data_IF_999316431322
#
_entry.id   IF_999316431322
#
_cell.length_a   1.000
_cell.length_b   1.000
_cell.length_c   1.000
_cell.angle_alpha   90.00
_cell.angle_beta   90.00
_cell.angle_gamma   90.00
#
_symmetry.space_group_name_H-M   'P 1'
#
loop_
_entity.id
_entity.type
_entity.pdbx_description
1 polymer ?
#
# COMPACT_ATOMS: atom_id res chain seq x y z
N UNK A 1 -36.47 14.73 0.22
CA UNK A 1 -35.57 15.04 0.79
C UNK A 1 -34.58 13.93 1.41
N UNK A 2 -33.77 13.69 0.02
CA UNK A 2 -33.06 12.80 0.40
C UNK A 2 -30.83 12.98 0.99
N UNK A 3 -30.74 12.94 1.54
CA UNK A 3 -29.36 13.89 2.23
C UNK A 3 -28.91 13.11 1.29
N UNK A 4 -27.82 13.87 0.54
CA UNK A 4 -26.03 13.88 -0.41
C UNK A 4 -25.75 13.06 0.73
N UNK A 5 -25.47 11.95 0.66
CA UNK A 5 -24.35 11.52 1.35
C UNK A 5 -22.84 11.96 0.79
N UNK A 6 -22.79 12.73 1.77
CA UNK A 6 -21.59 14.15 1.49
C UNK A 6 -20.08 13.13 1.75
N UNK A 7 -19.31 12.51 0.47
CA UNK A 7 -18.13 11.61 0.70
C UNK A 7 -17.73 11.96 1.44
N UNK A 8 -17.24 11.57 2.76
CA UNK A 8 -16.31 12.41 3.85
C UNK A 8 -15.23 11.63 3.70
N UNK A 9 -14.31 12.68 4.17
CA UNK A 9 -13.00 12.64 4.02
C UNK A 9 -12.43 11.05 4.34
N UNK A 10 -11.48 10.53 3.82
CA UNK A 10 -11.01 9.16 4.47
C UNK A 10 -10.15 9.41 5.89
N UNK A 11 -9.64 10.72 6.17
CA UNK A 11 -8.85 10.61 7.58
C UNK A 11 -10.28 10.90 8.75
N UNK A 12 -11.16 11.50 8.28
CA UNK A 12 -12.54 11.57 8.95
C UNK A 12 -13.05 10.42 9.57
N UNK A 13 -13.46 9.74 8.85
CA UNK A 13 -13.67 7.96 8.67
C UNK A 13 -12.96 7.02 9.70
N UNK A 14 -11.47 7.48 9.24
CA UNK A 14 -10.57 6.40 10.11
C UNK A 14 -10.83 7.16 11.82
N UNK A 15 -10.97 8.49 11.67
CA UNK A 15 -10.88 9.36 13.16
C UNK A 15 -12.07 8.84 13.78
N UNK A 16 -13.25 8.86 12.87
CA UNK A 16 -14.24 8.04 13.81
C UNK A 16 -14.15 6.93 14.27
N UNK A 17 -13.82 5.96 13.42
CA UNK A 17 -13.07 5.06 13.54
C UNK A 17 -12.15 4.41 14.57
N UNK A 18 -11.12 5.31 14.40
CA UNK A 18 -10.35 4.99 15.74
C UNK A 18 -11.20 5.24 17.80
N UNK A 19 -11.53 6.76 17.48
CA UNK A 19 -11.89 6.96 18.40
C UNK A 19 -13.57 6.01 18.91
N UNK A 20 -13.80 5.51 18.27
CA UNK A 20 -14.74 4.28 18.45
C UNK A 20 -14.70 3.68 19.28
N UNK A 21 -15.28 2.98 20.60
CA UNK A 21 -15.23 2.08 21.80
C UNK A 21 -15.24 0.65 20.94
N UNK A 22 -15.20 0.55 19.70
CA UNK A 22 -14.92 -0.72 18.51
C UNK A 22 -14.01 -1.05 18.53
N UNK A 23 -13.64 -2.75 18.91
CA UNK A 23 -12.71 -3.53 18.62
C UNK A 23 -11.88 -3.42 17.59
N UNK A 24 -10.74 -2.74 17.24
CA UNK A 24 -9.78 -2.68 16.42
C UNK A 24 -9.00 -3.97 15.52
N UNK A 25 -9.84 -4.51 15.16
CA UNK A 25 -9.84 -5.69 14.37
C UNK A 25 -9.12 -5.70 12.55
N UNK A 26 -8.54 -6.36 11.61
CA UNK A 26 -8.49 -6.56 10.94
C UNK A 26 -9.75 -6.37 10.27
N UNK A 27 -11.15 -7.17 10.45
CA UNK A 27 -12.40 -7.56 9.64
C UNK A 27 -13.07 -6.37 9.73
N UNK A 28 -12.65 -5.55 11.01
CA UNK A 28 -13.71 -3.81 10.63
C UNK A 28 -12.62 -3.16 10.21
N UNK A 29 -11.69 -3.33 9.86
CA UNK A 29 -11.33 -2.10 9.47
C UNK A 29 -11.52 -2.50 7.53
N UNK A 30 -11.73 -3.81 7.41
CA UNK A 30 -12.12 -4.46 5.79
C UNK A 30 -13.26 -3.81 5.37
N UNK A 31 -14.50 -3.98 6.56
CA UNK A 31 -15.87 -3.34 6.46
C UNK A 31 -16.66 -2.26 6.16
N UNK A 32 -15.39 -1.55 6.98
CA UNK A 32 -15.27 -0.10 7.48
C UNK A 32 -14.69 0.88 5.44
N UNK A 33 -14.03 0.36 5.13
CA UNK A 33 -13.30 1.26 4.47
C UNK A 33 -13.32 0.38 2.76
N UNK A 34 -14.46 -0.58 2.87
CA UNK A 34 -14.50 -1.38 1.48
C UNK A 34 -13.18 -1.32 0.37
N UNK A 35 -13.54 -0.79 -0.65
CA UNK A 35 -12.38 -0.83 -1.64
C UNK A 35 -11.29 0.33 -1.72
N UNK A 36 -11.48 0.79 -0.36
CA UNK A 36 -9.82 1.43 0.16
C UNK A 36 -9.63 1.31 0.82
N UNK A 37 -9.96 -0.38 1.71
CA UNK A 37 -9.43 -1.00 2.59
C UNK A 37 -8.03 -1.66 2.24
N UNK A 38 -7.94 -2.01 1.13
CA UNK A 38 -7.01 -2.66 0.36
C UNK A 38 -6.05 -1.83 0.26
N UNK A 39 -6.16 -0.53 -0.08
CA UNK A 39 -4.97 0.72 -0.27
C UNK A 39 -4.38 0.54 1.13
N UNK A 40 -5.46 0.50 2.14
CA UNK A 40 -4.99 0.93 3.62
C UNK A 40 -4.34 -0.07 4.28
N UNK A 41 -4.79 -1.68 3.84
CA UNK A 41 -4.00 -2.71 4.25
C UNK A 41 -2.54 -3.01 3.37
N UNK A 42 -2.49 -2.61 2.14
CA UNK A 42 -1.23 -2.27 1.59
C UNK A 42 -0.45 -1.09 2.07
N UNK A 43 -0.75 -0.10 2.49
CA UNK A 43 -0.12 0.78 2.99
C UNK A 43 0.67 0.82 4.24
N UNK A 44 -0.58 -0.18 5.18
CA UNK A 44 0.35 -0.23 6.72
C UNK A 44 1.45 -1.77 6.50
N UNK A 45 1.06 -2.74 5.67
CA UNK A 45 2.25 -3.03 5.34
C UNK A 45 3.24 -3.32 4.63
N UNK A 46 3.26 -2.07 3.34
CA UNK A 46 4.24 -1.69 3.12
C UNK A 46 4.93 -0.18 3.46
N UNK A 47 4.15 -0.07 4.38
CA UNK A 47 5.04 1.70 5.18
C UNK A 47 6.19 1.05 6.08
N UNK A 48 6.30 -0.80 6.65
CA UNK A 48 7.22 -1.36 7.48
C UNK A 48 8.77 -1.45 6.88
N UNK A 49 8.73 -2.06 5.76
CA UNK A 49 9.55 -2.36 4.10
C UNK A 49 9.85 -1.04 3.78
N UNK A 50 9.19 -0.02 3.29
CA UNK A 50 9.43 1.61 2.98
C UNK A 50 10.65 2.26 3.87
N UNK A 51 10.26 1.51 5.30
CA UNK A 51 11.76 2.45 6.39
C UNK A 51 12.72 1.67 5.87
N UNK A 52 14.06 2.40 6.16
CA UNK A 52 15.25 1.49 6.01
C UNK A 52 15.69 0.78 7.15
N UNK A 53 14.80 -0.51 7.69
CA UNK A 53 15.19 -0.68 8.72
C UNK A 53 15.46 -2.02 8.79
N UNK A 54 16.83 -2.46 9.41
CA UNK A 54 16.75 -4.00 9.30
C UNK A 54 16.41 -4.58 10.04
N UNK A 55 15.68 -5.02 9.44
CA UNK A 55 14.19 -6.14 9.96
C UNK A 55 14.30 -7.72 9.65
N UNK A 56 15.89 -8.29 9.22
CA UNK A 56 16.52 -9.51 8.85
C UNK A 56 15.31 -10.19 8.08
N UNK A 57 15.16 -9.61 7.19
CA UNK A 57 13.83 -10.70 6.18
C UNK A 57 12.39 -10.68 6.78
N UNK A 58 11.60 -10.50 7.93
CA UNK A 58 10.59 -10.38 8.50
C UNK A 58 9.53 -9.95 7.20
N UNK A 59 10.38 -8.62 6.34
CA UNK A 59 9.58 -7.98 5.28
C UNK A 59 9.00 -8.94 4.22
N UNK A 60 9.65 -10.12 4.29
CA UNK A 60 9.10 -11.10 3.31
C UNK A 60 7.49 -11.55 3.44
N UNK A 61 7.10 -11.24 4.29
CA UNK A 61 5.93 -12.04 4.86
C UNK A 61 4.70 -10.66 4.24
N UNK A 62 4.97 -9.37 4.64
CA UNK A 62 4.44 -8.17 3.82
C UNK A 62 4.04 -7.83 2.63
N UNK A 63 5.52 -7.92 1.87
CA UNK A 63 5.55 -8.37 0.35
C UNK A 63 4.65 -9.44 -0.46
N UNK A 64 4.47 -10.84 0.67
CA UNK A 64 3.69 -11.57 -0.14
C UNK A 64 2.61 -11.88 0.45
N UNK A 65 1.58 -11.00 1.22
CA UNK A 65 0.73 -10.60 1.56
C UNK A 65 -0.12 -9.44 0.91
N UNK A 66 1.19 -8.62 0.33
CA UNK A 66 0.93 -7.18 -0.46
C UNK A 66 0.33 -8.03 -2.24
N UNK A 67 1.20 -9.04 -2.09
CA UNK A 67 0.71 -9.71 -3.88
C UNK A 67 -0.27 -10.40 -3.93
N UNK A 68 -1.07 -10.37 -2.64
CA UNK A 68 -2.01 -11.48 -2.43
C UNK A 68 -3.36 -10.43 -2.36
N UNK A 69 -3.04 -9.32 -1.95
CA UNK A 69 -4.08 -8.32 -1.50
C UNK A 69 -4.09 -7.10 -2.44
N UNK A 70 -2.72 -7.37 -3.87
CA UNK A 70 -3.09 -7.06 -5.34
C UNK A 70 -3.53 -8.07 -6.18
N UNK A 71 -3.35 -9.36 -6.07
CA UNK A 71 -3.99 -10.17 -6.76
C UNK A 71 -5.62 -10.47 -6.63
N UNK A 72 -5.95 -10.09 -5.41
CA UNK A 72 -7.71 -9.61 -5.40
C UNK A 72 -7.77 -8.55 -5.16
N UNK A 73 -7.00 -7.36 -5.94
CA UNK A 73 -7.65 -6.20 -6.26
C UNK A 73 -8.00 -6.36 -7.72
N UNK A 74 -6.93 -6.99 -8.76
CA UNK A 74 -6.90 -7.56 -10.11
C UNK A 74 -7.80 -8.39 -10.22
N UNK A 75 -8.31 -9.06 -9.67
CA UNK A 75 -9.38 -10.14 -9.79
C UNK A 75 -10.51 -9.42 -9.42
N UNK A 76 -10.73 -8.29 -9.29
CA UNK A 76 -12.18 -7.17 -8.93
C UNK A 76 -13.21 -7.80 -7.27
N UNK A 77 -12.02 -8.29 -6.38
CA UNK A 77 -12.91 -8.57 -5.44
C UNK A 77 -12.98 -6.94 -4.60
N UNK A 78 -14.35 -6.78 -3.95
CA UNK A 78 -14.52 -5.61 -3.56
C UNK A 78 -14.72 -5.68 -2.25
N UNK A 79 -13.94 -6.72 -1.25
CA UNK A 79 -14.14 -6.54 0.32
C UNK A 79 -12.74 -7.35 0.16
N UNK A 80 -11.88 -6.91 1.30
CA UNK A 80 -10.63 -8.41 1.63
C UNK A 80 -10.71 -9.62 1.82
N UNK A 81 -10.20 -10.72 1.09
CA UNK A 81 -10.97 -11.90 1.62
C UNK A 81 -9.59 -12.09 2.52
N UNK A 82 -9.84 -12.06 3.93
CA UNK A 82 -9.28 -12.07 5.36
C UNK A 82 -9.85 -14.27 5.61
N UNK A 83 -8.80 -14.42 5.74
CA UNK A 83 -9.24 -15.93 7.26
C UNK A 83 -9.57 -15.85 7.86
N UNK A 84 -10.58 -16.73 8.12
CA UNK A 84 -11.52 -16.46 9.26
C UNK A 84 -10.45 -16.27 10.62
N UNK A 85 -9.34 -17.01 10.84
CA UNK A 85 -8.30 -16.77 11.95
C UNK A 85 -7.80 -15.11 11.99
N UNK A 86 -7.40 -14.59 11.00
CA UNK A 86 -7.14 -12.97 11.07
C UNK A 86 -7.86 -12.14 10.88
N UNK A 87 -9.09 -12.38 11.12
CA UNK A 87 -10.22 -11.29 10.86
C UNK A 87 -10.40 -10.92 12.30
N UNK A 88 -10.81 -11.89 13.34
CA UNK A 88 -10.87 -11.62 14.61
C UNK A 88 -9.41 -11.28 15.43
N UNK A 89 -8.48 -11.04 14.16
CA UNK A 89 -6.86 -10.52 15.20
C UNK A 89 -6.89 -8.75 15.27
N UNK A 90 -7.12 -8.22 16.39
CA UNK A 90 -6.31 -6.99 16.78
C UNK A 90 -5.28 -6.55 15.94
N UNK A 91 -4.76 -5.45 15.90
CA UNK A 91 -4.26 -4.59 14.71
C UNK A 91 -3.17 -4.80 15.85
N UNK A 92 -1.94 -5.30 15.85
CA UNK A 92 -0.50 -5.33 16.77
C UNK A 92 -0.14 -4.05 16.89
N UNK A 93 0.69 -3.69 17.91
CA UNK A 93 1.05 -2.39 18.49
C UNK A 93 1.62 -1.55 17.52
N UNK A 94 2.74 -1.70 16.62
CA UNK A 94 2.98 -0.96 15.52
C UNK A 94 2.24 -0.22 14.89
N UNK A 95 1.44 -1.21 14.28
CA UNK A 95 -0.26 -0.83 13.88
C UNK A 95 -1.00 0.18 14.28
N UNK A 96 -0.97 0.03 15.70
CA UNK A 96 -1.90 1.11 16.31
C UNK A 96 -1.13 2.57 16.42
N UNK A 97 0.16 2.30 16.48
CA UNK A 97 1.20 3.76 16.66
C UNK A 97 1.36 4.24 15.20
N UNK A 98 1.47 3.08 14.62
CA UNK A 98 1.38 3.71 12.64
C UNK A 98 0.24 4.28 12.41
N UNK A 99 -1.33 4.21 12.90
CA UNK A 99 -2.50 4.56 12.43
C UNK A 99 -2.34 6.22 12.59
N UNK A 100 -2.32 6.93 13.70
CA UNK A 100 -2.12 8.14 14.44
C UNK A 100 -1.48 8.95 13.29
N UNK A 101 -0.16 8.44 12.92
CA UNK A 101 1.05 8.99 12.11
C UNK A 101 0.42 8.89 10.44
N UNK A 102 -0.11 8.15 10.00
CA UNK A 102 -0.89 7.77 8.66
C UNK A 102 -1.80 8.77 9.16
N UNK A 103 -2.98 9.15 9.83
CA UNK A 103 -3.88 9.85 9.56
C UNK A 103 -3.37 11.72 9.33
N UNK A 104 -2.84 11.76 10.45
CA UNK A 104 -1.87 13.42 10.95
C UNK A 104 -1.28 13.35 9.09
N UNK A 105 -0.75 12.58 8.32
CA UNK A 105 -0.24 12.66 6.51
C UNK A 105 -1.13 12.76 6.03
N UNK A 106 -2.12 11.67 6.12
CA UNK A 106 -3.40 11.77 5.23
C UNK A 106 -4.49 13.01 4.91
N UNK A 107 -4.07 13.91 6.02
CA UNK A 107 -4.85 15.37 6.77
C UNK A 107 -4.85 15.87 5.62
N UNK A 108 -3.32 16.04 6.27
CA UNK A 108 -2.37 17.27 5.63
C UNK A 108 -2.51 17.02 3.56
N UNK A 109 -2.39 15.71 3.36
CA UNK A 109 -2.28 15.51 1.79
C UNK A 109 -3.60 15.52 1.41
N UNK A 110 -4.75 15.66 2.03
CA UNK A 110 -6.42 15.82 1.63
C UNK A 110 -6.39 17.47 1.46
N UNK A 111 -5.86 17.88 1.69
CA UNK A 111 -6.13 19.44 2.54
C UNK A 111 -5.42 19.85 1.21
N UNK A 112 -4.37 19.42 1.01
CA UNK A 112 -3.25 19.55 -0.42
C UNK A 112 -3.80 18.66 -1.36
N UNK A 113 -4.54 17.54 -1.77
CA UNK A 113 -5.35 17.39 -2.59
C UNK A 113 -6.55 17.24 -3.11
N UNK A 114 -6.69 18.24 -3.75
CA UNK A 114 -7.89 18.54 -4.52
C UNK A 114 -8.26 17.21 -5.68
N UNK A 115 -8.78 15.91 -4.82
CA UNK A 115 -9.08 14.91 -5.73
C UNK A 115 -8.81 15.03 -7.21
N UNK A 116 -7.98 15.17 -7.76
CA UNK A 116 -7.08 15.53 -9.06
C UNK A 116 -7.44 13.89 -10.02
N UNK A 117 -8.43 14.02 -10.45
CA UNK A 117 -8.62 12.70 -10.97
C UNK A 117 -9.66 11.57 -10.40
N UNK A 118 -10.72 11.95 -9.56
CA UNK A 118 -11.46 10.92 -8.69
C UNK A 118 -11.86 10.23 -9.75
N UNK A 119 -12.39 10.25 -10.82
CA UNK A 119 -13.29 9.53 -12.08
C UNK A 119 -12.30 8.49 -12.33
N UNK A 120 -11.12 8.33 -12.47
CA UNK A 120 -10.30 7.30 -13.20
C UNK A 120 -10.18 6.31 -11.37
N UNK A 121 -10.14 7.26 -10.64
CA UNK A 121 -10.59 5.87 -9.49
C UNK A 121 -11.69 5.17 -9.23
N UNK A 122 -12.66 5.77 -9.72
CA UNK A 122 -14.12 4.79 -9.54
C UNK A 122 -14.10 4.11 -10.50
N UNK A 123 -13.19 3.73 -11.80
CA UNK A 123 -12.86 2.74 -12.44
C UNK A 123 -12.42 1.73 -12.17
N UNK A 124 -13.30 0.14 -12.50
CA UNK A 124 -12.67 -0.96 -11.96
C UNK A 124 -11.72 -1.51 -12.46
N UNK A 125 -11.45 -1.03 -13.78
CA UNK A 125 -10.16 -1.69 -14.78
C UNK A 125 -9.11 -0.38 -14.09
N UNK A 126 -9.38 0.62 -13.76
CA UNK A 126 -7.99 1.19 -13.28
C UNK A 126 -7.82 0.56 -11.57
N UNK A 127 -8.16 0.41 -11.07
CA UNK A 127 -7.98 -0.36 -9.41
C UNK A 127 -7.56 -1.40 -10.07
N UNK A 128 -7.75 -2.37 -10.80
CA UNK A 128 -7.33 -3.80 -11.38
C UNK A 128 -5.91 -3.32 -11.92
N UNK A 129 -5.34 -1.98 -12.56
CA UNK A 129 -4.27 -1.94 -13.09
C UNK A 129 -3.50 -1.68 -11.88
N UNK A 130 -4.17 -0.69 -11.42
CA UNK A 130 -3.21 -0.50 -9.71
C UNK A 130 -2.83 -1.53 -9.00
N UNK A 131 -3.86 -2.76 -8.66
CA UNK A 131 -3.30 -3.64 -7.97
C UNK A 131 -2.48 -4.45 -8.77
N UNK A 132 -1.79 -4.94 -10.43
CA UNK A 132 -1.02 -4.78 -10.93
C UNK A 132 0.59 -4.13 -10.59
N UNK A 133 0.49 -2.99 -10.37
CA UNK A 133 1.59 -2.32 -10.13
C UNK A 133 1.97 -2.40 -8.78
N UNK A 134 1.06 -2.49 -7.75
CA UNK A 134 1.58 -3.20 -6.16
C UNK A 134 1.89 -4.24 -6.08
N UNK A 135 1.55 -5.46 -6.68
CA UNK A 135 2.25 -6.97 -7.42
C UNK A 135 3.55 -6.78 -7.74
N UNK A 136 3.55 -5.72 -8.77
CA UNK A 136 5.25 -5.72 -9.37
C UNK A 136 6.35 -4.89 -8.54
N UNK A 137 5.78 -3.85 -7.66
CA UNK A 137 6.55 -3.10 -6.36
C UNK A 137 6.35 -4.11 -5.77
N UNK A 138 5.97 -5.13 -5.15
CA UNK A 138 5.94 -6.21 -4.06
C UNK A 138 6.78 -6.85 -4.11
N UNK A 139 6.61 -7.25 -5.32
CA UNK A 139 7.54 -8.48 -5.72
C UNK A 139 8.85 -7.95 -6.09
N UNK A 140 9.19 -6.75 -6.78
CA UNK A 140 10.31 -5.96 -6.98
C UNK A 140 10.97 -5.34 -5.28
N UNK A 141 10.70 -5.31 -4.33
CA UNK A 141 11.14 -5.36 -3.08
C UNK A 141 11.25 -6.34 -2.30
N UNK A 142 10.86 -7.36 -2.60
CA UNK A 142 11.05 -9.40 -2.14
C UNK A 142 12.36 -9.43 -2.84
N UNK A 143 12.63 -9.32 -4.45
CA UNK A 143 13.74 -9.97 -4.80
C UNK A 143 15.13 -8.78 -4.55
N UNK A 144 14.62 -8.26 -3.84
CA UNK A 144 15.97 -6.81 -4.10
C UNK A 144 16.90 -7.57 -3.06
N UNK A 145 18.18 -7.76 -3.17
CA UNK A 145 19.26 -7.85 -2.20
C UNK A 145 19.07 -7.33 -0.36
N UNK A 146 18.98 -8.24 0.74
CA UNK A 146 18.73 -7.60 1.86
C UNK A 146 19.66 -7.09 1.87
N UNK A 147 19.64 -6.11 3.01
CA UNK A 147 20.03 -5.12 3.46
C UNK A 147 20.79 -4.14 2.29
N UNK A 148 20.73 -4.12 1.61
CA UNK A 148 20.83 -3.15 0.39
C UNK A 148 20.67 -2.03 0.01
N UNK A 149 19.12 -1.98 1.15
CA UNK A 149 18.38 -0.49 0.84
C UNK A 149 17.54 -0.36 -0.37
N UNK A 150 17.89 -0.90 -1.60
CA UNK A 150 17.23 -1.28 -2.85
C UNK A 150 15.84 -1.95 -2.74
N UNK A 151 15.59 -2.70 -1.74
CA UNK A 151 14.00 -2.71 -1.37
C UNK A 151 12.99 -1.67 -1.01
N UNK A 152 13.55 -0.79 -0.21
CA UNK A 152 12.95 0.63 -0.18
C UNK A 152 12.27 1.10 -0.91
N UNK A 153 13.03 1.41 -2.31
CA UNK A 153 12.27 2.07 -3.66
C UNK A 153 11.22 1.91 -4.00
N UNK A 154 10.89 0.32 -4.04
CA UNK A 154 9.95 -0.42 -4.62
C UNK A 154 8.41 -0.29 -3.19
N UNK A 155 8.99 -0.32 -2.23
CA UNK A 155 8.35 -0.33 -1.37
C UNK A 155 7.93 0.69 -0.79
N UNK A 156 8.53 2.34 -1.00
CA UNK A 156 7.86 3.23 -1.23
C UNK A 156 6.90 3.72 -2.41
N UNK A 157 7.07 3.14 -3.46
CA UNK A 157 6.32 2.73 -4.58
C UNK A 157 5.04 2.61 -3.92
N UNK A 158 4.85 1.42 -3.48
CA UNK A 158 3.51 1.05 -2.92
C UNK A 158 2.71 1.96 -2.19
N UNK A 159 3.70 2.04 -1.58
CA UNK A 159 3.25 3.28 -0.48
C UNK A 159 2.57 4.14 -1.05
N UNK A 160 2.94 4.86 -1.96
CA UNK A 160 3.05 6.07 -3.18
C UNK A 160 1.60 5.82 -3.36
N UNK A 161 1.44 4.59 -4.24
CA UNK A 161 0.04 4.11 -5.18
C UNK A 161 -1.05 3.66 -3.84
N UNK A 162 -0.58 3.31 -3.32
CA UNK A 162 -1.68 3.10 -1.94
C UNK A 162 -2.29 4.47 -1.31
N UNK A 163 -1.11 5.43 -1.63
CA UNK A 163 -1.70 6.71 -0.59
C UNK A 163 -3.12 7.44 -1.83
N UNK A 164 -2.19 7.35 -3.03
CA UNK A 164 -3.16 7.84 -4.29
C UNK A 164 -4.47 7.07 -4.56
N UNK A 165 -4.36 5.85 -4.45
CA UNK A 165 -6.13 5.33 -3.69
C UNK A 165 -6.89 5.80 -3.28
N UNK A 166 -6.17 5.82 -1.84
CA UNK A 166 -6.81 6.36 -0.31
C UNK A 166 -7.17 7.78 -1.03
N UNK A 167 -6.63 8.71 -1.46
CA UNK A 167 -6.57 10.48 -1.55
C UNK A 167 -7.55 10.18 -2.97
N UNK A 168 -7.28 9.79 -3.90
CA UNK A 168 -7.62 9.98 -5.07
C UNK A 168 -6.67 10.80 -6.18
N UNK A 169 -5.91 10.92 -6.15
CA UNK A 169 -4.81 11.42 -6.72
C UNK A 169 -3.81 11.01 -7.78
N UNK A 170 -4.13 11.49 -8.59
CA UNK A 170 -3.37 11.26 -9.81
C UNK A 170 -2.15 12.14 -9.66
N UNK A 171 -1.36 12.88 -9.19
CA UNK A 171 -0.23 13.49 -9.05
C UNK A 171 0.81 12.49 -7.57
N UNK A 172 0.23 12.54 -7.04
CA UNK A 172 0.55 11.38 -5.73
C UNK A 172 1.01 9.91 -6.44
N UNK A 173 -0.03 9.18 -7.61
CA UNK A 173 0.00 8.22 -8.12
C UNK A 173 1.04 8.16 -8.97
N UNK A 174 1.28 9.45 -9.71
CA UNK A 174 2.65 9.40 -10.69
C UNK A 174 3.91 9.42 -10.18
N UNK A 175 3.73 9.96 -8.69
CA UNK A 175 5.23 10.04 -8.03
C UNK A 175 5.38 8.17 -7.45
N UNK A 176 4.41 7.97 -7.20
CA UNK A 176 4.94 6.41 -6.24
C UNK A 176 5.13 5.85 -7.27
N UNK A 177 4.82 5.97 -8.54
CA UNK A 177 5.31 4.81 -9.79
C UNK A 177 6.64 5.33 -9.99
N UNK A 178 6.79 6.72 -10.51
CA UNK A 178 8.00 7.14 -10.81
C UNK A 178 9.11 6.72 -9.65
N UNK A 179 8.82 6.40 -8.52
CA UNK A 179 9.73 6.05 -7.15
C UNK A 179 9.59 4.22 -7.72
N UNK A 180 8.33 4.02 -7.70
CA UNK A 180 9.27 2.45 -7.96
C UNK A 180 9.66 1.80 -8.79
N UNK A 181 9.20 2.23 -9.84
CA UNK A 181 9.78 2.01 -11.46
C UNK A 181 11.40 2.07 -11.12
N UNK A 182 11.39 3.38 -10.90
CA UNK A 182 13.20 3.50 -10.67
C UNK A 182 14.18 2.49 -9.77
N UNK A 183 13.28 2.01 -8.51
CA UNK A 183 13.68 1.39 -7.82
C UNK A 183 13.58 -0.20 -8.48
N UNK A 184 12.64 -0.57 -9.13
CA UNK A 184 12.92 -1.74 -9.83
C UNK A 184 13.69 -2.01 -10.84
N UNK A 185 13.90 -0.75 -12.08
CA UNK A 185 15.10 -0.24 -12.72
C UNK A 185 16.45 -0.79 -11.77
N UNK A 186 16.77 -0.19 -11.32
CA UNK A 186 17.54 -0.43 -10.23
C UNK A 186 18.36 -1.46 -9.61
N UNK A 187 17.32 -2.51 -9.03
CA UNK A 187 17.29 -3.80 -8.81
C UNK A 187 18.15 -4.34 -10.16
N UNK A 188 17.37 -4.64 -11.35
CA UNK A 188 17.26 -5.17 -12.26
C UNK A 188 18.94 -4.57 -13.14
N UNK A 189 19.24 -3.38 -13.02
CA UNK A 189 20.65 -3.23 -13.65
C UNK A 189 21.84 -3.51 -12.77
N UNK A 190 21.63 -3.14 -11.53
CA UNK A 190 23.01 -3.48 -10.84
C UNK A 190 22.82 -5.18 -10.63
N UNK A 191 21.43 -6.28 -10.40
CA UNK A 191 21.73 -7.41 -10.86
C UNK A 191 22.28 -8.13 -12.11
N UNK A 192 22.45 -7.30 -13.22
CA UNK A 192 22.64 -7.81 -14.68
C UNK A 192 23.91 -7.32 -14.41
N UNK A 193 24.60 -6.12 -13.72
CA UNK A 193 25.99 -5.87 -13.51
C UNK A 193 26.53 -7.14 -12.96
N UNK A 194 26.11 -7.11 -11.78
CA UNK A 194 26.79 -8.78 -10.90
C UNK A 194 27.13 -10.01 -11.75
N UNK A 195 25.93 -9.73 -12.48
CA UNK A 195 25.80 -11.20 -13.52
C UNK A 195 26.53 -11.03 -14.26
N UNK A 196 27.15 -10.00 -14.77
CA UNK A 196 28.09 -10.13 -16.29
C UNK A 196 29.41 -10.43 -15.50
N UNK A 197 29.56 -9.54 -14.07
CA UNK A 197 30.92 -9.29 -13.98
C UNK A 197 31.32 -11.06 -13.45
N UNK A 198 30.39 -12.35 -12.89
CA UNK A 198 30.75 -13.17 -12.98
C UNK A 198 30.86 -14.18 -13.54
N UNK A 199 29.85 -14.04 -14.76
CA UNK A 199 30.34 -14.45 -16.30
C UNK A 199 31.24 -14.00 -17.05
N UNK A 200 31.99 -13.07 -16.71
CA UNK A 200 33.31 -12.67 -17.56
C UNK A 200 34.50 -13.01 -16.71
N UNK A 201 34.70 -13.62 -15.26
CA UNK A 201 35.39 -14.31 -14.29
C UNK A 201 35.30 -15.80 -14.26
N UNK A 202 34.82 -16.50 -14.49
CA UNK A 202 34.68 -18.00 -15.31
C UNK A 202 34.73 -18.43 -16.70
#
# INVERSE_FOLDING_TARGET
MSGAVVDEPFSVQLERWLESDELKTLGRLTDVFKEKAFAVAVLLLMITPALPLPTGGITHVFEAVTVLLGAEMVAGVKTIWLPSRWRDRELGGTARKALPIMMRRIRSLERMSRRRGAHLFEHDWFIRLLGVVLIAFAIGSAIAPPFSGLDTFPAIGAVGVALAIILEDLFILAIGVAIGTGGVILIFTLGAAVYRLLTGLF
#
